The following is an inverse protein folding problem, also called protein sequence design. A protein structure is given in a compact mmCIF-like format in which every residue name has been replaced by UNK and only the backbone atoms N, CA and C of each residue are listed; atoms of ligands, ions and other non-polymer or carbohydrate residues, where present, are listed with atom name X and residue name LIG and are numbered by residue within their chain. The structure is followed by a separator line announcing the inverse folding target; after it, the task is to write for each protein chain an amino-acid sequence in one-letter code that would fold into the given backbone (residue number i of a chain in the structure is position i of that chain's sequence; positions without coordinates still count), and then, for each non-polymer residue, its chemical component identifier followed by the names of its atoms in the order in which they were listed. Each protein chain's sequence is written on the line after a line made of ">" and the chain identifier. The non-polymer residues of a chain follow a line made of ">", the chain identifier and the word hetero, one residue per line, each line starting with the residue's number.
data_IF_661010707739
#
_entry.id   IF_661010707739
#
_cell.length_a   1.000
_cell.length_b   1.000
_cell.length_c   1.000
_cell.angle_alpha   90.00
_cell.angle_beta   90.00
_cell.angle_gamma   90.00
#
_symmetry.space_group_name_H-M   'P 1'
#
loop_
_entity.id
_entity.type
_entity.pdbx_description
1 polymer ?
#
# COMPACT_ATOMS: atom_id res chain seq x y z
N UNK A 1 32.06 -37.73 -3.42
CA UNK A 1 31.36 -38.78 -3.03
C UNK A 1 31.92 -39.98 -2.58
N UNK A 2 32.99 -40.22 -2.42
CA UNK A 2 33.65 -40.91 -1.37
C UNK A 2 34.29 -40.60 -0.30
N UNK A 3 34.40 -39.87 0.30
CA UNK A 3 34.82 -39.22 1.48
C UNK A 3 33.57 -38.80 2.45
N UNK A 4 32.17 -38.33 1.60
CA UNK A 4 31.43 -38.46 2.74
C UNK A 4 30.78 -39.96 2.79
N UNK A 5 30.96 -40.76 1.81
CA UNK A 5 30.38 -42.09 2.06
C UNK A 5 31.25 -43.08 3.37
N UNK A 6 32.75 -42.25 3.23
CA UNK A 6 33.80 -42.91 4.44
C UNK A 6 33.34 -42.50 6.20
N UNK A 7 33.42 -41.25 6.02
CA UNK A 7 32.59 -40.47 7.26
C UNK A 7 31.41 -40.66 7.63
N UNK A 8 30.42 -41.06 6.88
CA UNK A 8 29.66 -41.11 7.08
C UNK A 8 29.36 -42.81 7.95
N UNK A 9 30.22 -44.03 7.31
CA UNK A 9 30.68 -45.20 7.59
C UNK A 9 31.49 -45.31 9.25
N UNK A 10 32.50 -44.12 9.23
CA UNK A 10 33.12 -43.98 10.19
C UNK A 10 32.26 -43.67 11.60
N UNK A 11 31.21 -42.52 11.11
CA UNK A 11 30.45 -42.27 12.08
C UNK A 11 29.72 -43.97 12.70
N UNK A 12 29.25 -44.93 12.05
CA UNK A 12 28.66 -45.40 12.12
C UNK A 12 29.55 -47.15 12.59
N UNK A 13 30.76 -46.49 13.10
CA UNK A 13 31.96 -47.18 13.26
C UNK A 13 32.61 -48.55 12.57
N UNK A 14 32.82 -48.36 11.76
CA UNK A 14 33.49 -48.82 10.02
C UNK A 14 34.84 -48.97 10.64
N UNK A 15 35.24 -47.50 10.87
CA UNK A 15 37.01 -47.13 10.71
C UNK A 15 37.92 -47.70 9.97
N UNK A 16 37.45 -46.79 8.76
CA UNK A 16 37.83 -46.71 7.43
C UNK A 16 38.56 -45.91 7.40
N UNK A 17 40.12 -45.77 6.78
CA UNK A 17 40.73 -44.66 6.61
C UNK A 17 40.36 -43.39 5.38
N UNK A 18 40.51 -42.37 6.01
CA UNK A 18 39.79 -41.33 5.59
C UNK A 18 40.40 -41.32 3.59
N UNK A 19 41.88 -41.80 3.37
CA UNK A 19 42.40 -41.66 2.26
C UNK A 19 42.74 -43.24 1.42
N UNK A 20 40.93 -43.94 1.49
CA UNK A 20 40.91 -44.84 1.08
C UNK A 20 40.24 -44.97 -0.50
N UNK A 21 40.62 -45.77 -1.29
CA UNK A 21 39.99 -45.54 -3.08
C UNK A 21 38.93 -46.12 -2.94
N UNK A 22 37.69 -46.13 -4.01
CA UNK A 22 36.60 -46.37 -4.40
C UNK A 22 36.39 -47.95 -4.25
N UNK A 23 37.69 -48.50 -4.55
CA UNK A 23 38.03 -50.00 -5.33
C UNK A 23 38.48 -51.00 -3.62
N UNK A 24 38.92 -49.91 -2.97
CA UNK A 24 39.66 -50.18 -1.53
C UNK A 24 38.41 -50.27 -0.79
N UNK A 25 37.23 -49.18 -0.46
CA UNK A 25 36.11 -49.41 -0.27
C UNK A 25 34.82 -50.58 -1.02
N UNK A 26 35.02 -50.99 -1.42
CA UNK A 26 34.60 -51.96 -2.36
C UNK A 26 35.23 -53.43 -1.78
N UNK A 27 36.48 -53.62 -1.81
CA UNK A 27 37.26 -54.64 -0.85
C UNK A 27 37.08 -54.97 0.64
N UNK A 28 36.93 -53.70 1.63
CA UNK A 28 36.93 -53.90 2.44
C UNK A 28 34.99 -54.32 2.95
N UNK A 29 34.25 -53.84 2.08
CA UNK A 29 32.57 -54.27 2.54
C UNK A 29 32.29 -55.61 1.45
N UNK A 30 33.26 -55.93 1.20
CA UNK A 30 33.31 -57.69 0.41
C UNK A 30 33.94 -57.95 1.98
N UNK A 31 34.57 -57.88 2.87
CA UNK A 31 35.20 -58.59 4.21
C UNK A 31 33.89 -58.76 5.39
N UNK A 32 32.48 -57.93 4.91
CA UNK A 32 31.67 -57.15 6.25
C UNK A 32 30.99 -58.63 6.23
N UNK A 33 30.50 -58.68 7.04
CA UNK A 33 29.56 -60.29 7.48
C UNK A 33 28.10 -60.39 6.89
N UNK A 34 27.72 -61.13 6.39
CA UNK A 34 26.43 -61.37 5.97
C UNK A 34 25.74 -61.18 6.95
N UNK A 35 24.88 -59.88 7.49
CA UNK A 35 24.29 -59.86 8.94
C UNK A 35 23.28 -58.59 8.70
N UNK A 36 22.25 -59.16 9.09
CA UNK A 36 20.81 -57.88 9.56
C UNK A 36 21.11 -56.83 9.48
N UNK A 37 22.22 -56.32 10.45
CA UNK A 37 22.71 -54.83 10.90
C UNK A 37 23.24 -54.45 9.46
N UNK A 38 24.27 -54.84 8.92
CA UNK A 38 25.19 -54.22 7.93
C UNK A 38 24.14 -54.16 6.38
N UNK A 39 23.17 -55.24 6.27
CA UNK A 39 21.93 -54.85 5.25
C UNK A 39 21.08 -53.17 5.90
N UNK A 40 20.70 -53.04 7.08
CA UNK A 40 20.37 -51.92 7.72
C UNK A 40 21.07 -50.45 7.92
N UNK A 41 22.45 -50.85 7.97
CA UNK A 41 23.28 -49.64 8.21
C UNK A 41 23.22 -49.18 5.96
N UNK A 42 23.20 -49.88 5.23
CA UNK A 42 23.66 -49.45 4.17
C UNK A 42 22.11 -49.20 3.41
N UNK A 43 21.03 -49.31 3.81
CA UNK A 43 19.75 -48.97 3.57
C UNK A 43 19.80 -47.46 4.32
N UNK A 44 19.94 -47.06 5.56
CA UNK A 44 20.39 -45.91 5.95
C UNK A 44 21.43 -44.99 5.47
N UNK A 45 22.64 -45.47 5.18
CA UNK A 45 23.46 -44.56 4.10
C UNK A 45 22.41 -44.69 2.50
N UNK A 46 22.18 -45.62 2.10
CA UNK A 46 21.57 -45.02 0.90
C UNK A 46 20.55 -43.93 0.97
N UNK A 47 19.67 -44.05 2.14
CA UNK A 47 18.48 -42.87 2.80
C UNK A 47 19.46 -41.67 3.27
N UNK A 48 20.14 -41.68 3.53
CA UNK A 48 21.14 -40.59 4.04
C UNK A 48 21.65 -39.91 2.76
N UNK A 49 22.20 -40.43 1.70
CA UNK A 49 22.49 -39.75 0.91
C UNK A 49 21.85 -39.28 -0.02
N UNK A 50 20.62 -39.98 -0.70
CA UNK A 50 19.53 -39.05 -0.96
C UNK A 50 19.04 -37.70 -0.32
N UNK A 51 18.98 -37.93 0.71
CA UNK A 51 18.78 -36.67 1.44
C UNK A 51 19.57 -35.80 1.41
N UNK A 52 21.02 -36.07 1.42
CA UNK A 52 22.06 -35.09 0.76
C UNK A 52 22.41 -34.64 -0.12
N UNK A 53 21.75 -35.27 -1.32
CA UNK A 53 21.78 -35.39 -2.72
C UNK A 53 20.87 -33.78 -2.56
N UNK A 54 19.28 -34.18 -2.46
CA UNK A 54 18.12 -33.47 -2.56
C UNK A 54 18.61 -31.88 -1.77
N UNK A 55 19.34 -32.01 -0.31
CA UNK A 55 19.86 -30.18 0.26
C UNK A 55 20.91 -29.79 -1.07
N UNK A 56 21.73 -30.84 -1.47
CA UNK A 56 23.03 -29.85 -2.68
C UNK A 56 22.28 -29.48 -3.38
N UNK A 57 20.83 -29.99 -4.37
CA UNK A 57 20.10 -29.47 -5.02
C UNK A 57 19.42 -28.14 -4.74
N UNK A 58 19.12 -27.94 -3.65
CA UNK A 58 18.20 -26.84 -3.54
C UNK A 58 19.04 -25.63 -2.77
N UNK A 59 19.96 -25.14 -3.52
CA UNK A 59 21.09 -24.06 -3.68
C UNK A 59 20.32 -22.77 -3.74
N UNK A 60 20.31 -21.97 -2.99
CA UNK A 60 19.59 -21.18 -2.34
C UNK A 60 17.92 -21.29 -1.54
N UNK A 61 17.57 -22.08 -1.77
CA UNK A 61 16.45 -22.89 -0.50
C UNK A 61 16.90 -22.85 0.49
N UNK A 62 16.22 -22.11 1.62
CA UNK A 62 16.29 -22.89 3.26
C UNK A 62 15.05 -23.47 3.36
N UNK A 63 15.41 -24.20 4.06
CA UNK A 63 14.27 -25.55 5.10
C UNK A 63 13.94 -24.41 6.05
N UNK A 64 12.90 -24.12 6.66
CA UNK A 64 12.06 -23.21 7.46
C UNK A 64 10.98 -23.97 7.85
N UNK A 65 11.05 -24.87 9.30
CA UNK A 65 10.06 -24.81 9.97
C UNK A 65 8.85 -24.15 10.96
N UNK A 66 8.06 -23.72 10.76
CA UNK A 66 7.03 -22.71 11.57
C UNK A 66 5.92 -23.85 11.74
N UNK A 67 5.09 -22.85 12.91
CA UNK A 67 4.27 -23.69 13.33
C UNK A 67 2.60 -22.73 12.91
N UNK A 68 1.70 -23.42 12.02
CA UNK A 68 0.61 -22.71 11.60
C UNK A 68 -0.83 -23.23 12.40
N UNK A 69 -1.84 -22.16 12.79
CA UNK A 69 -3.13 -22.87 13.14
C UNK A 69 -3.58 -23.63 12.06
N UNK A 70 -4.21 -24.88 12.48
CA UNK A 70 -4.53 -25.43 11.62
C UNK A 70 -5.97 -24.60 10.36
N UNK A 71 -6.46 -23.43 10.62
CA UNK A 71 -7.56 -23.19 9.37
C UNK A 71 -6.49 -22.16 9.02
N UNK A 72 -5.74 -21.73 9.01
CA UNK A 72 -4.56 -21.23 8.10
C UNK A 72 -3.49 -22.04 7.53
N UNK A 73 -3.30 -23.53 7.77
CA UNK A 73 -3.06 -24.36 7.37
C UNK A 73 -3.63 -24.98 5.97
N UNK A 74 -4.84 -24.98 6.10
CA UNK A 74 -6.51 -25.50 5.42
C UNK A 74 -6.53 -24.13 4.46
N UNK A 75 -6.61 -23.00 4.66
CA UNK A 75 -6.63 -22.41 3.62
C UNK A 75 -5.78 -22.30 2.84
N UNK A 76 -4.81 -22.15 3.48
CA UNK A 76 -2.93 -22.43 2.16
C UNK A 76 -3.11 -23.66 1.65
N UNK A 77 -3.71 -24.50 1.93
CA UNK A 77 -3.94 -25.83 0.88
C UNK A 77 -4.56 -25.76 -0.01
N UNK A 78 -6.09 -25.30 0.41
CA UNK A 78 -6.91 -24.55 -0.74
C UNK A 78 -6.42 -24.03 -1.59
N UNK A 79 -5.95 -22.64 -1.23
CA UNK A 79 -5.30 -21.63 -2.51
C UNK A 79 -4.17 -22.32 -2.89
N UNK A 80 -3.08 -22.87 -2.51
CA UNK A 80 -1.94 -24.16 -3.08
C UNK A 80 -2.88 -24.68 -4.67
N UNK A 81 -3.92 -26.05 -3.78
CA UNK A 81 -5.01 -26.10 -4.86
C UNK A 81 -5.39 -25.86 -5.92
N UNK A 82 -6.05 -24.17 -5.70
CA UNK A 82 -6.66 -23.58 -6.26
C UNK A 82 -5.86 -23.25 -8.11
N UNK A 83 -4.65 -22.90 -7.49
CA UNK A 83 -3.65 -22.50 -8.05
C UNK A 83 -2.76 -23.21 -8.99
N UNK A 84 -2.81 -24.97 -8.27
CA UNK A 84 -2.00 -26.17 -9.39
C UNK A 84 -0.86 -26.01 -8.99
N UNK A 85 -0.42 -25.46 -7.69
CA UNK A 85 1.32 -25.17 -7.04
C UNK A 85 1.10 -25.67 -5.64
N UNK A 86 2.57 -25.84 -5.80
CA UNK A 86 3.11 -26.19 -4.16
C UNK A 86 2.52 -25.51 -2.64
N UNK A 87 2.24 -26.12 -1.47
CA UNK A 87 2.31 -25.00 -0.62
C UNK A 87 3.03 -24.02 -0.18
N UNK A 88 4.62 -24.37 -1.12
CA UNK A 88 6.18 -23.54 -0.72
C UNK A 88 5.88 -22.35 -1.59
N UNK A 89 5.71 -22.56 -3.04
CA UNK A 89 5.40 -21.91 -4.00
C UNK A 89 4.67 -20.66 -4.22
N UNK A 90 3.16 -21.36 -3.36
CA UNK A 90 2.40 -20.36 -3.17
C UNK A 90 2.20 -19.28 -1.66
N UNK A 91 3.08 -19.63 -1.39
CA UNK A 91 3.34 -19.00 0.21
C UNK A 91 4.14 -18.01 -0.18
N UNK A 92 5.81 -18.37 -1.05
CA UNK A 92 6.63 -17.41 -2.02
C UNK A 92 5.97 -16.36 -2.18
N UNK A 93 5.19 -17.01 -3.53
CA UNK A 93 4.14 -16.24 -4.02
C UNK A 93 3.11 -15.13 -3.19
N UNK A 94 2.47 -15.57 -2.32
CA UNK A 94 2.20 -14.17 -1.58
C UNK A 94 2.81 -13.51 -0.74
N UNK A 95 3.90 -14.27 -0.36
CA UNK A 95 5.03 -13.02 0.41
C UNK A 95 5.30 -11.96 -0.47
N UNK A 96 5.61 -12.01 -1.66
CA UNK A 96 5.86 -11.42 -2.80
C UNK A 96 4.89 -10.61 -3.45
N UNK A 97 3.67 -10.99 -3.18
CA UNK A 97 2.43 -9.85 -3.99
C UNK A 97 1.91 -9.09 -3.07
N UNK A 98 2.25 -9.35 -1.81
CA UNK A 98 1.84 -8.81 -0.68
C UNK A 98 2.27 -8.04 -0.02
N UNK A 99 3.93 -7.90 -0.57
CA UNK A 99 4.77 -6.69 -0.26
C UNK A 99 4.66 -5.72 -1.67
N UNK A 100 4.26 -6.52 -3.14
CA UNK A 100 3.92 -5.37 -4.14
C UNK A 100 2.90 -4.31 -4.15
N UNK A 101 1.80 -5.27 -3.51
CA UNK A 101 0.48 -4.56 -2.83
C UNK A 101 0.54 -3.77 -2.49
N UNK A 102 1.19 -4.04 -1.40
CA UNK A 102 1.39 -3.07 -0.01
C UNK A 102 1.82 -1.60 -0.67
N UNK A 103 3.36 -1.77 -1.43
CA UNK A 103 3.93 -1.01 -2.25
C UNK A 103 2.78 0.23 -3.26
N UNK A 104 2.23 -0.59 -4.03
CA UNK A 104 1.55 -0.18 -4.95
C UNK A 104 0.39 0.55 -4.00
N UNK A 105 -0.21 0.39 -3.18
CA UNK A 105 -1.21 0.95 -2.14
C UNK A 105 -0.78 2.28 -1.73
N UNK A 106 0.43 2.23 -1.03
CA UNK A 106 1.09 3.41 -0.57
C UNK A 106 1.46 4.29 -1.27
N UNK A 107 2.14 3.85 -3.04
CA UNK A 107 2.70 4.98 -3.94
C UNK A 107 1.51 5.74 -4.86
N UNK A 108 -0.09 4.92 -4.87
CA UNK A 108 -1.12 5.60 -4.85
C UNK A 108 -2.17 6.52 -3.81
N UNK A 109 -1.67 5.99 -2.54
CA UNK A 109 -2.22 7.10 -1.74
C UNK A 109 -1.05 8.70 -1.78
N UNK A 110 -0.31 8.22 -1.70
CA UNK A 110 1.51 9.52 -1.96
C UNK A 110 0.43 10.25 -2.89
N UNK A 111 0.43 9.94 -4.39
CA UNK A 111 0.23 10.90 -5.49
C UNK A 111 -1.59 10.90 -5.30
N UNK A 112 -2.39 10.70 -4.64
CA UNK A 112 -3.71 11.13 -4.45
C UNK A 112 -3.71 12.19 -3.40
N UNK A 113 -2.65 12.06 -2.27
CA UNK A 113 -2.43 12.91 -1.15
C UNK A 113 -1.72 14.51 -1.93
N UNK A 114 -1.13 14.44 -2.50
CA UNK A 114 -0.43 15.41 -3.82
C UNK A 114 -1.01 16.04 -4.93
N UNK A 115 -2.07 14.98 -5.20
CA UNK A 115 -3.30 15.67 -6.16
C UNK A 115 -3.99 16.56 -5.26
N UNK A 116 -4.62 16.14 -3.80
CA UNK A 116 -5.61 16.82 -3.19
C UNK A 116 -4.92 18.01 -2.99
N UNK A 117 -3.44 17.87 -2.32
CA UNK A 117 -2.67 19.09 -1.49
C UNK A 117 -2.97 20.41 -2.36
N UNK A 118 -2.57 20.03 -4.05
CA UNK A 118 -2.21 20.97 -5.22
C UNK A 118 -3.49 21.40 -5.25
N UNK A 119 -4.77 20.76 -5.29
CA UNK A 119 -6.04 21.52 -5.53
C UNK A 119 -6.48 22.30 -4.24
N UNK A 120 -5.97 22.01 -3.19
CA UNK A 120 -6.05 23.35 -1.93
C UNK A 120 -5.32 23.89 -2.04
N UNK A 121 -4.06 24.58 -2.35
CA UNK A 121 -3.32 25.55 -2.99
C UNK A 121 -3.85 26.05 -3.67
N UNK A 122 -4.53 25.27 -5.09
CA UNK A 122 -4.94 26.26 -5.91
C UNK A 122 -6.47 26.75 -6.01
N UNK A 123 -7.03 26.50 -4.74
CA UNK A 123 -8.28 27.06 -4.33
C UNK A 123 -8.00 28.09 -3.78
N UNK A 124 -6.85 27.35 -2.80
CA UNK A 124 -6.67 28.69 -1.67
C UNK A 124 -5.83 30.24 -2.38
N UNK A 125 -5.21 29.84 -3.73
CA UNK A 125 -4.90 31.17 -4.23
C UNK A 125 -6.23 31.19 -5.02
N UNK A 126 -6.89 30.71 -5.87
CA UNK A 126 -7.79 31.12 -6.31
C UNK A 126 -9.24 32.37 -5.24
N UNK A 127 -9.34 31.29 -4.13
CA UNK A 127 -10.47 32.42 -3.28
C UNK A 127 -9.08 33.81 -2.37
N UNK A 128 -8.42 33.61 -2.59
CA UNK A 128 -6.99 34.94 -2.46
C UNK A 128 -7.25 35.83 -3.35
N UNK A 129 -7.62 35.06 -4.85
CA UNK A 129 -7.31 36.48 -5.92
C UNK A 129 -8.62 37.19 -6.04
N UNK A 130 -9.93 35.94 -5.54
CA UNK A 130 -11.08 36.44 -6.21
C UNK A 130 -11.62 37.53 -4.91
N UNK A 131 -11.14 37.30 -3.17
CA UNK A 131 -11.16 38.33 -2.46
C UNK A 131 -10.41 39.53 -2.68
N UNK A 132 -9.33 39.66 -3.47
CA UNK A 132 -8.73 41.08 -4.03
C UNK A 132 -9.37 41.83 -4.98
N UNK A 133 -10.22 40.81 -5.91
CA UNK A 133 -10.81 41.54 -7.08
C UNK A 133 -12.04 42.25 -6.64
N UNK A 134 -12.77 41.14 -5.69
CA UNK A 134 -13.63 41.71 -5.40
C UNK A 134 -14.05 43.10 -4.39
N UNK A 135 -12.81 43.14 -3.80
CA UNK A 135 -13.09 43.98 -2.97
C UNK A 135 -12.31 45.68 -3.64
N UNK A 136 -11.40 45.12 -4.82
CA UNK A 136 -11.24 46.34 -6.01
C UNK A 136 -12.72 46.76 -5.88
N UNK A 137 -13.53 45.40 -6.60
CA UNK A 137 -14.57 45.96 -8.07
C UNK A 137 -15.93 46.94 -6.84
N UNK A 138 -15.96 46.30 -5.33
CA UNK A 138 -16.76 47.12 -4.30
C UNK A 138 -16.35 48.37 -4.04
N UNK A 139 -15.34 49.19 -4.05
CA UNK A 139 -14.42 49.86 -3.62
C UNK A 139 -14.56 51.25 -5.16
N UNK A 140 -14.72 50.13 -5.86
CA UNK A 140 -14.72 51.17 -7.11
C UNK A 140 -16.62 51.67 -7.20
N UNK A 141 -17.45 50.93 -6.99
CA UNK A 141 -19.05 50.83 -7.15
C UNK A 141 -19.10 52.01 -6.07
N UNK A 142 -18.47 51.59 -5.08
CA UNK A 142 -19.17 52.58 -3.82
C UNK A 142 -18.18 53.89 -4.07
N UNK A 143 -17.18 54.53 -5.06
CA UNK A 143 -16.90 55.84 -5.45
C UNK A 143 -17.53 56.05 -6.68
N UNK A 144 -18.55 55.31 -7.32
CA UNK A 144 -19.13 55.50 -8.25
C UNK A 144 -21.15 56.03 -7.77
N UNK A 145 -21.28 55.09 -6.78
CA UNK A 145 -22.39 55.90 -6.07
C UNK A 145 -22.31 57.05 -5.32
N UNK A 146 -20.91 57.20 -4.97
CA UNK A 146 -20.83 58.62 -4.52
C UNK A 146 -20.76 59.79 -5.39
N UNK A 147 -20.23 59.51 -6.31
CA UNK A 147 -20.34 60.19 -7.59
C UNK A 147 -21.43 60.98 -8.04
N UNK A 148 -22.47 59.49 -8.73
CA UNK A 148 -23.54 60.03 -8.84
C UNK A 148 -24.85 60.17 -7.70
N UNK A 149 -24.36 60.27 -6.37
CA UNK A 149 -25.37 60.97 -5.09
C UNK A 149 -24.60 62.33 -5.42
N UNK A 150 -23.40 62.79 -5.78
CA UNK A 150 -23.32 64.16 -6.04
C UNK A 150 -23.39 65.14 -7.26
N UNK A 151 -23.72 64.32 -7.74
CA UNK A 151 -24.24 64.92 -8.93
C UNK A 151 -25.54 65.83 -8.96
N UNK A 152 -25.41 67.23 -8.18
CA UNK A 152 -26.49 67.88 -9.18
C UNK A 152 -26.29 68.03 -10.43
N UNK A 153 -27.68 69.18 -10.64
CA UNK A 153 -27.92 69.21 -12.28
C UNK A 153 -26.99 70.50 -12.84
N UNK A 154 -26.18 70.46 -12.23
CA UNK A 154 -25.20 71.47 -12.92
C UNK A 154 -23.71 71.23 -12.90
N UNK A 155 -23.29 71.69 -14.41
CA UNK A 155 -22.00 70.72 -15.18
C UNK A 155 -20.74 71.69 -14.39
N UNK A 156 -20.69 71.17 -13.16
CA UNK A 156 -19.01 71.55 -12.82
C UNK A 156 -18.45 70.22 -12.26
N UNK A 157 -17.32 69.68 -13.10
CA UNK A 157 -16.22 68.67 -12.69
C UNK A 157 -16.72 67.86 -11.57
N UNK A 158 -16.85 66.70 -11.67
CA UNK A 158 -17.19 65.33 -10.94
C UNK A 158 -16.53 65.49 -9.87
N UNK A 159 -16.41 65.73 -8.80
CA UNK A 159 -16.29 65.36 -7.19
C UNK A 159 -15.61 64.17 -6.84
N UNK A 160 -14.37 63.98 -6.15
CA UNK A 160 -13.65 63.15 -6.17
C UNK A 160 -14.23 62.71 -4.48
N UNK A 161 -14.54 61.73 -4.18
CA UNK A 161 -15.25 61.28 -2.94
C UNK A 161 -13.76 61.19 -1.98
N UNK A 162 -14.40 62.01 -0.78
CA UNK A 162 -13.47 61.49 0.63
C UNK A 162 -12.98 59.70 0.46
N UNK A 163 -12.37 59.37 1.42
CA UNK A 163 -11.68 57.98 1.71
C UNK A 163 -12.58 57.69 2.44
N UNK A 164 -13.09 58.67 3.86
CA UNK A 164 -13.73 57.56 5.03
C UNK A 164 -15.00 57.42 4.79
N UNK A 165 -15.65 58.74 3.12
CA UNK A 165 -17.17 58.30 2.92
C UNK A 165 -17.12 56.29 2.47
N UNK A 166 -15.95 56.71 1.38
CA UNK A 166 -16.44 55.28 0.80
C UNK A 166 -15.77 54.13 1.57
N UNK A 167 -14.95 54.08 2.72
CA UNK A 167 -14.89 53.15 3.67
C UNK A 167 -15.64 53.23 4.15
N UNK A 168 -17.01 53.94 5.05
CA UNK A 168 -17.96 53.59 5.30
C UNK A 168 -18.99 52.64 4.75
N UNK A 169 -18.90 52.75 3.44
CA UNK A 169 -20.29 52.62 1.56
C UNK A 169 -19.70 51.07 2.11
N UNK A 170 -18.33 50.94 1.82
CA UNK A 170 -17.90 49.83 1.59
C UNK A 170 -17.87 48.87 2.52
N UNK A 171 -17.78 49.04 4.10
CA UNK A 171 -17.69 48.43 5.19
C UNK A 171 -19.62 48.26 5.25
N UNK A 172 -20.80 48.71 5.10
CA UNK A 172 -21.77 48.83 4.91
C UNK A 172 -22.13 47.62 3.38
N UNK A 173 -21.76 47.88 2.65
CA UNK A 173 -21.93 46.93 1.35
C UNK A 173 -21.64 45.62 1.45
N UNK A 174 -20.11 45.78 1.96
CA UNK A 174 -19.82 44.12 2.65
C UNK A 174 -20.41 43.82 3.46
N UNK A 175 -20.94 44.00 4.44
CA UNK A 175 -21.64 43.74 5.60
C UNK A 175 -22.85 42.75 4.90
N UNK A 176 -23.67 43.31 4.16
CA UNK A 176 -24.84 43.12 3.39
C UNK A 176 -24.69 41.94 2.39
N UNK A 177 -23.40 41.99 1.89
CA UNK A 177 -23.01 40.67 0.85
C UNK A 177 -23.00 39.53 1.73
N UNK A 178 -22.03 39.77 2.59
CA UNK A 178 -21.92 38.25 3.35
C UNK A 178 -22.84 38.09 4.40
N UNK A 179 -24.17 39.35 4.91
CA UNK A 179 -25.46 38.36 5.43
C UNK A 179 -25.93 37.48 4.14
N UNK A 180 -26.24 38.03 3.20
CA UNK A 180 -26.92 36.96 1.49
C UNK A 180 -25.70 35.96 1.26
N UNK A 181 -24.41 35.83 1.44
CA UNK A 181 -23.78 34.68 1.18
C UNK A 181 -23.90 33.77 1.78
N UNK A 182 -23.81 34.20 3.20
CA UNK A 182 -24.32 33.38 4.85
C UNK A 182 -25.07 32.67 4.56
N UNK A 183 -26.55 32.70 3.47
CA UNK A 183 -28.03 32.29 3.22
C UNK A 183 -27.45 31.25 2.23
N UNK A 184 -26.98 31.53 1.18
CA UNK A 184 -26.43 30.57 -0.10
C UNK A 184 -25.87 29.47 0.54
N UNK A 185 -24.10 29.89 1.46
CA UNK A 185 -23.44 28.58 1.79
C UNK A 185 -24.26 27.29 2.59
N UNK A 186 -25.42 27.82 3.34
CA UNK A 186 -26.56 26.78 3.70
C UNK A 186 -26.96 26.28 3.39
N UNK A 187 -27.90 26.90 2.58
CA UNK A 187 -28.61 26.12 1.18
C UNK A 187 -27.74 25.17 0.53
N UNK A 188 -26.11 25.96 0.00
CA UNK A 188 -25.49 25.05 -0.86
C UNK A 188 -25.33 23.66 0.22
N UNK A 189 -24.63 23.67 0.84
CA UNK A 189 -24.09 22.91 1.91
C UNK A 189 -25.60 21.57 2.66
N UNK A 190 -26.65 21.97 2.51
CA UNK A 190 -27.48 21.32 2.49
C UNK A 190 -28.38 20.57 1.71
N UNK A 191 -28.14 20.81 0.26
CA UNK A 191 -27.74 20.48 -0.95
C UNK A 191 -26.76 19.64 -1.58
N UNK A 192 -25.39 19.32 -0.84
CA UNK A 192 -24.50 18.99 -0.78
C UNK A 192 -24.45 17.44 0.27
N UNK A 193 -25.08 17.96 1.11
CA UNK A 193 -25.49 16.58 2.75
C UNK A 193 -26.94 15.81 1.52
N UNK A 194 -28.00 16.75 1.23
CA UNK A 194 -28.57 15.81 0.59
C UNK A 194 -28.27 14.59 -0.76
N UNK A 195 -26.94 15.37 -1.67
CA UNK A 195 -26.48 14.96 -2.41
C UNK A 195 -24.73 13.65 -2.26
N UNK A 196 -24.82 13.74 -0.96
CA UNK A 196 -23.96 12.70 -0.38
C UNK A 196 -24.63 11.54 0.39
N UNK A 197 -26.11 12.49 1.06
CA UNK A 197 -26.91 11.17 1.41
C UNK A 197 -27.58 10.21 -0.12
N UNK A 198 -26.80 9.84 -0.75
CA UNK A 198 -26.85 8.26 -1.79
C UNK A 198 -25.84 6.70 -1.73
N UNK A 199 -26.77 5.64 -1.19
CA UNK A 199 -26.15 4.61 -1.39
C UNK A 199 -25.59 3.47 0.22
N UNK A 200 -26.63 4.06 0.68
CA UNK A 200 -26.29 2.81 2.36
C UNK A 200 -27.34 1.84 1.35
N UNK A 201 -28.09 1.83 0.85
CA UNK A 201 -29.19 0.91 0.39
C UNK A 201 -28.34 -0.62 -0.39
N UNK A 202 -27.09 -0.33 -0.94
CA UNK A 202 -27.14 -1.49 -1.57
C UNK A 202 -25.71 -2.30 -1.35
N UNK A 203 -25.39 -2.10 -0.18
CA UNK A 203 -24.55 -2.94 0.93
C UNK A 203 -24.52 -4.13 1.64
N UNK A 204 -25.90 -3.98 2.31
CA UNK A 204 -26.30 -4.81 2.87
C UNK A 204 -27.15 -6.22 2.52
N UNK A 205 -27.54 -5.55 0.71
CA UNK A 205 -28.54 -7.49 0.08
C UNK A 205 -27.41 -8.23 0.00
N UNK A 206 -26.30 -7.92 0.15
CA UNK A 206 -24.83 -9.00 -0.43
C UNK A 206 -24.76 -9.99 0.76
N UNK A 207 -24.45 -9.92 1.86
CA UNK A 207 -24.80 -10.63 3.32
C UNK A 207 -25.62 -12.14 3.50
N UNK A 208 -26.51 -11.82 2.98
CA UNK A 208 -28.05 -12.86 3.24
C UNK A 208 -28.36 -13.89 1.33
N UNK A 209 -27.20 -14.07 0.56
CA UNK A 209 -27.57 -14.95 -0.11
C UNK A 209 -26.35 -16.01 0.15
#
# INVERSE_FOLDING_TARGET
>A
MLKWAIRYLNNHRANIPEQTTYDGLIRESEKWPEGSEIRELLKKMKGAWRQKKLRESLNGKKSSNFILSTSAKKCLENLAKSRRSTITETLEWLINNGVEIKNQYRDQLNELNKSHRKQLDDYQIAAITLTEKLSESLTENCKLTLQIEALTPTPKSLPTPHKDQIENLFRKKKSTLLKSSSIIKRDAIRIHERQIQPKIHYLEQELEQ
#
